data_IF_535663755608
#
_entry.id   IF_535663755608
#
_cell.length_a   1.000
_cell.length_b   1.000
_cell.length_c   1.000
_cell.angle_alpha   90.00
_cell.angle_beta   90.00
_cell.angle_gamma   90.00
#
_symmetry.space_group_name_H-M   'P 1'
#
loop_
_entity.id
_entity.type
_entity.pdbx_description
1 polymer ?
#
# COMPACT_ATOMS: atom_id res chain seq x y z
N UNK A 1 28.13 -37.73 -22.47
CA UNK A 1 27.89 -36.87 -23.34
C UNK A 1 27.36 -35.23 -22.97
N UNK A 2 27.95 -34.61 -23.52
CA UNK A 2 28.15 -33.13 -22.55
C UNK A 2 27.50 -32.46 -21.68
N UNK A 3 28.22 -31.83 -20.55
CA UNK A 3 27.56 -30.37 -20.14
C UNK A 3 27.43 -29.06 -20.87
N UNK A 4 26.88 -28.44 -20.65
CA UNK A 4 27.37 -27.11 -20.22
C UNK A 4 25.87 -26.42 -19.68
N UNK A 5 26.54 -25.91 -18.61
CA UNK A 5 26.25 -24.41 -17.77
C UNK A 5 25.73 -23.51 -18.85
N UNK A 6 25.22 -22.25 -17.89
CA UNK A 6 24.23 -20.86 -18.12
C UNK A 6 22.72 -20.95 -16.98
N UNK A 7 23.17 -19.95 -16.37
CA UNK A 7 23.48 -18.64 -16.12
C UNK A 7 22.61 -17.92 -16.62
N UNK A 8 22.13 -16.97 -15.30
CA UNK A 8 21.24 -15.60 -15.59
C UNK A 8 19.90 -15.43 -15.07
N UNK A 9 20.17 -14.58 -13.50
CA UNK A 9 19.22 -14.15 -12.89
C UNK A 9 18.78 -12.76 -13.66
N UNK A 10 17.09 -12.46 -13.57
CA UNK A 10 16.36 -11.81 -13.95
C UNK A 10 14.92 -11.62 -13.08
N UNK A 11 14.41 -10.73 -12.15
CA UNK A 11 13.26 -10.41 -12.00
C UNK A 11 12.35 -9.94 -12.71
N UNK A 12 11.11 -10.47 -12.79
CA UNK A 12 9.73 -9.44 -13.51
C UNK A 12 10.30 -8.17 -12.83
N UNK A 13 10.74 -7.34 -13.22
CA UNK A 13 10.51 -5.64 -13.50
C UNK A 13 8.99 -5.48 -13.65
N UNK A 14 8.55 -4.00 -12.87
CA UNK A 14 7.58 -3.47 -13.34
C UNK A 14 7.38 -3.51 -14.81
N UNK A 15 6.57 -3.97 -15.31
CA UNK A 15 6.18 -3.91 -16.73
C UNK A 15 5.30 -2.36 -16.58
N UNK A 16 6.20 -1.30 -17.16
CA UNK A 16 5.74 -0.06 -17.38
C UNK A 16 4.46 -0.29 -18.68
N UNK A 17 3.35 0.61 -18.76
CA UNK A 17 2.28 0.32 -19.70
C UNK A 17 3.03 0.52 -21.02
N UNK A 18 3.08 -0.66 -22.27
CA UNK A 18 2.94 -0.29 -23.09
C UNK A 18 2.08 0.56 -24.03
N UNK A 19 2.40 1.21 -23.96
CA UNK A 19 1.47 2.62 -25.16
C UNK A 19 1.64 1.63 -26.68
N UNK A 20 0.04 1.76 -26.81
CA UNK A 20 -0.28 1.09 -27.79
C UNK A 20 0.29 1.97 -29.41
N UNK A 21 0.59 1.05 -30.61
CA UNK A 21 1.68 1.99 -31.49
C UNK A 21 0.24 2.28 -32.45
N UNK A 22 0.13 3.11 -32.84
CA UNK A 22 -0.61 4.15 -33.52
C UNK A 22 -0.98 5.36 -33.23
N UNK A 23 0.01 6.18 -33.29
CA UNK A 23 -0.11 7.84 -33.56
C UNK A 23 1.40 8.23 -34.16
N UNK A 24 1.28 9.10 -35.13
CA UNK A 24 2.29 9.41 -35.91
C UNK A 24 2.92 10.72 -34.56
N UNK A 25 4.15 10.20 -34.05
CA UNK A 25 5.13 11.37 -33.47
C UNK A 25 5.15 12.91 -34.53
N UNK A 26 4.14 13.34 -33.98
CA UNK A 26 3.73 15.00 -34.92
C UNK A 26 4.56 15.61 -33.33
N UNK A 27 5.26 16.48 -33.61
CA UNK A 27 5.97 17.60 -32.69
C UNK A 27 5.88 17.50 -30.73
N UNK A 28 6.77 17.26 -30.15
CA UNK A 28 7.24 17.19 -28.81
C UNK A 28 5.86 18.31 -28.15
N UNK A 29 5.28 18.87 -28.77
CA UNK A 29 4.58 19.51 -27.67
C UNK A 29 3.39 18.75 -27.14
N UNK A 30 3.46 19.23 -25.76
CA UNK A 30 2.46 19.18 -24.39
C UNK A 30 1.14 19.56 -24.50
N UNK A 31 0.10 18.87 -23.84
CA UNK A 31 -1.33 19.97 -23.53
C UNK A 31 -1.10 21.05 -23.42
N UNK A 32 -0.32 21.57 -22.54
CA UNK A 32 0.03 22.75 -21.92
C UNK A 32 0.62 23.51 -23.13
N UNK A 33 1.70 23.11 -23.45
CA UNK A 33 1.95 24.10 -24.68
C UNK A 33 1.31 24.31 -26.14
N UNK A 34 0.70 23.02 -26.24
CA UNK A 34 -0.76 23.45 -27.30
C UNK A 34 -1.81 24.98 -26.63
N UNK A 35 -2.10 24.32 -25.29
CA UNK A 35 -3.11 25.16 -24.73
C UNK A 35 -2.54 26.77 -24.82
N UNK A 36 -0.94 26.75 -24.55
CA UNK A 36 -0.53 28.33 -24.56
C UNK A 36 -0.37 28.86 -26.24
N UNK A 37 -0.11 27.64 -26.85
CA UNK A 37 0.09 28.36 -28.21
C UNK A 37 -1.57 29.01 -28.87
N UNK A 38 -2.53 27.81 -28.25
CA UNK A 38 -3.98 28.49 -28.36
C UNK A 38 -4.23 29.39 -27.92
N UNK A 39 -4.26 29.87 -26.48
CA UNK A 39 -4.32 30.89 -25.99
C UNK A 39 -3.63 32.47 -26.70
N UNK A 40 -2.70 32.54 -27.38
CA UNK A 40 -1.78 33.28 -28.19
C UNK A 40 -2.37 33.28 -29.04
N UNK A 41 -2.90 32.44 -29.97
CA UNK A 41 -3.45 32.94 -31.17
C UNK A 41 -4.87 33.36 -30.93
N UNK A 42 -5.37 33.03 -30.16
CA UNK A 42 -6.85 33.58 -29.87
C UNK A 42 -6.44 34.71 -29.18
N UNK A 43 -5.47 35.44 -28.44
CA UNK A 43 -5.29 36.65 -28.05
C UNK A 43 -5.16 37.44 -29.06
N UNK A 44 -3.73 36.87 -29.75
CA UNK A 44 -3.69 38.05 -31.16
C UNK A 44 -4.83 38.39 -31.82
N UNK A 45 -6.16 37.29 -32.41
CA UNK A 45 -7.31 37.48 -33.08
C UNK A 45 -7.89 38.33 -32.88
N UNK A 46 -7.85 38.64 -31.32
CA UNK A 46 -9.40 39.64 -30.53
C UNK A 46 -7.86 41.38 -30.49
N UNK A 47 -6.65 41.16 -30.42
CA UNK A 47 -6.40 42.02 -30.59
C UNK A 47 -6.16 42.73 -31.82
N UNK A 48 -6.29 42.06 -33.00
CA UNK A 48 -5.68 42.54 -33.88
C UNK A 48 -5.70 43.97 -34.39
N UNK A 49 -5.57 45.12 -34.72
CA UNK A 49 -6.55 46.54 -35.20
C UNK A 49 -7.37 46.31 -36.35
N UNK A 50 -7.22 45.10 -37.16
CA UNK A 50 -8.11 45.08 -38.17
C UNK A 50 -9.60 44.80 -37.38
N UNK A 51 -9.79 43.56 -36.37
CA UNK A 51 -10.94 43.23 -35.52
C UNK A 51 -11.35 44.90 -34.77
N UNK A 52 -10.43 45.36 -34.08
CA UNK A 52 -10.87 46.72 -33.42
C UNK A 52 -10.89 47.76 -34.09
N UNK A 53 -10.92 48.43 -35.60
CA UNK A 53 -11.12 48.64 -36.01
C UNK A 53 -12.63 48.96 -37.05
N UNK A 54 -13.47 47.69 -36.82
CA UNK A 54 -14.41 47.66 -37.54
C UNK A 54 -14.15 47.61 -38.65
N UNK A 55 -13.23 47.79 -39.97
CA UNK A 55 -13.78 47.43 -41.44
C UNK A 55 -13.42 46.45 -41.23
N UNK A 56 -14.47 45.32 -42.47
CA UNK A 56 -14.00 44.03 -42.39
C UNK A 56 -14.12 43.15 -41.35
N UNK A 57 -14.28 43.50 -40.34
CA UNK A 57 -15.21 42.68 -38.96
C UNK A 57 -16.22 41.59 -39.51
N UNK A 58 -17.14 41.49 -40.40
CA UNK A 58 -17.71 40.31 -40.31
C UNK A 58 -16.88 39.31 -41.39
N UNK A 59 -15.91 39.43 -41.54
CA UNK A 59 -15.22 38.72 -42.40
C UNK A 59 -14.35 37.83 -41.90
N UNK A 60 -13.82 38.47 -40.80
CA UNK A 60 -12.67 38.41 -40.01
C UNK A 60 -13.04 37.75 -38.73
N UNK A 61 -15.04 37.49 -38.15
CA UNK A 61 -14.98 37.27 -37.34
C UNK A 61 -15.38 35.71 -37.23
N UNK A 62 -15.66 35.01 -38.03
CA UNK A 62 -15.53 33.46 -37.61
C UNK A 62 -14.31 33.08 -37.65
N UNK A 63 -12.92 33.72 -38.33
CA UNK A 63 -11.85 33.00 -37.70
C UNK A 63 -11.27 33.71 -36.41
N UNK A 64 -12.14 34.53 -35.96
CA UNK A 64 -11.68 35.28 -34.34
C UNK A 64 -12.45 33.57 -33.37
N UNK A 65 -13.45 33.72 -33.82
CA UNK A 65 -14.92 32.25 -33.40
C UNK A 65 -13.99 31.13 -33.02
N UNK A 66 -13.69 30.46 -34.45
CA UNK A 66 -12.77 29.56 -34.77
C UNK A 66 -11.40 29.54 -33.36
N UNK A 67 -10.38 30.18 -33.33
CA UNK A 67 -10.04 30.53 -32.38
C UNK A 67 -9.92 30.37 -30.64
N UNK A 68 -11.18 30.91 -30.72
CA UNK A 68 -11.80 30.94 -29.25
C UNK A 68 -11.88 29.50 -28.99
N UNK A 69 -13.35 28.83 -29.69
CA UNK A 69 -13.52 27.46 -29.84
C UNK A 69 -12.36 26.56 -29.83
N UNK A 70 -11.13 26.84 -30.99
CA UNK A 70 -10.01 25.58 -30.13
C UNK A 70 -9.13 26.03 -28.91
N UNK A 71 -9.48 27.41 -28.23
CA UNK A 71 -8.91 27.60 -26.95
C UNK A 71 -9.39 26.66 -26.00
N UNK A 72 -10.89 26.67 -25.77
CA UNK A 72 -11.82 26.48 -25.66
C UNK A 72 -12.05 24.88 -25.42
N UNK A 73 -11.36 24.08 -26.60
CA UNK A 73 -11.18 22.39 -26.85
C UNK A 73 -10.36 22.28 -26.12
N UNK A 74 -9.00 22.52 -26.32
CA UNK A 74 -7.86 22.46 -25.70
C UNK A 74 -7.85 22.75 -23.97
N UNK A 75 -8.50 23.64 -23.35
CA UNK A 75 -8.47 24.12 -21.88
C UNK A 75 -9.24 22.90 -21.14
N UNK A 76 -10.17 22.66 -21.93
CA UNK A 76 -11.23 21.43 -21.61
C UNK A 76 -10.53 19.98 -21.86
N UNK A 77 -9.18 19.66 -22.62
CA UNK A 77 -9.17 18.91 -22.27
C UNK A 77 -7.87 18.86 -21.74
N UNK A 78 -7.21 19.69 -21.39
CA UNK A 78 -6.29 19.87 -20.49
C UNK A 78 -6.60 19.60 -19.07
N UNK A 79 -7.86 19.70 -18.88
CA UNK A 79 -8.55 20.09 -17.35
C UNK A 79 -9.15 18.04 -17.37
N UNK A 80 -9.10 17.45 -18.14
CA UNK A 80 -9.52 16.81 -18.32
C UNK A 80 -8.69 15.35 -18.25
N UNK A 81 -7.16 15.49 -18.87
CA UNK A 81 -6.24 15.11 -18.74
C UNK A 81 -5.67 15.16 -17.16
N UNK A 82 -5.84 16.41 -16.40
CA UNK A 82 -5.44 16.59 -15.18
C UNK A 82 -6.14 15.56 -14.04
N UNK A 83 -7.46 15.87 -13.91
CA UNK A 83 -8.63 15.34 -13.27
C UNK A 83 -8.59 13.97 -13.48
N UNK A 84 -8.19 13.54 -14.81
CA UNK A 84 -7.75 12.14 -15.17
C UNK A 84 -6.68 11.56 -14.01
N UNK A 85 -5.45 12.38 -14.48
CA UNK A 85 -4.49 11.55 -13.75
C UNK A 85 -4.59 11.75 -12.25
N UNK A 86 -4.99 13.01 -11.87
CA UNK A 86 -5.44 12.98 -10.57
C UNK A 86 -6.12 11.72 -9.29
N UNK A 87 -7.41 11.53 -9.99
CA UNK A 87 -8.00 9.89 -9.90
C UNK A 87 -7.30 9.24 -10.06
N UNK A 88 -6.45 8.50 -10.86
CA UNK A 88 -5.46 7.69 -11.16
C UNK A 88 -4.54 7.40 -9.87
N UNK A 89 -4.15 8.09 -9.28
CA UNK A 89 -3.01 8.48 -8.19
C UNK A 89 -4.00 8.38 -7.33
N UNK A 90 -5.23 8.92 -7.06
CA UNK A 90 -6.24 8.10 -6.19
C UNK A 90 -6.38 6.81 -5.68
N UNK A 91 -6.41 6.03 -6.44
CA UNK A 91 -6.85 4.50 -6.56
C UNK A 91 -5.38 4.16 -5.96
N UNK A 92 -3.99 4.63 -6.90
CA UNK A 92 -3.04 3.80 -6.62
C UNK A 92 -2.69 3.60 -4.89
N UNK A 93 -2.70 5.73 -4.61
CA UNK A 93 -2.33 5.77 -3.26
C UNK A 93 -3.48 4.56 -2.11
N UNK A 94 -4.28 4.12 -2.54
CA UNK A 94 -5.51 3.64 -1.91
C UNK A 94 -4.96 1.86 -1.82
N UNK A 95 -4.20 1.37 -2.89
CA UNK A 95 -3.98 0.09 -3.12
C UNK A 95 -2.85 0.03 -2.47
N UNK A 96 -2.08 0.63 -2.35
CA UNK A 96 -0.25 1.48 -1.55
C UNK A 96 -0.43 0.88 -0.36
N UNK A 97 -1.60 1.58 0.56
CA UNK A 97 -1.97 1.74 1.79
C UNK A 97 -2.54 0.08 2.32
N UNK A 98 -3.37 -0.20 1.24
CA UNK A 98 -3.98 -1.91 1.43
C UNK A 98 -2.69 -2.87 1.29
N UNK A 99 -2.16 -2.87 0.61
CA UNK A 99 -0.36 -3.37 0.38
C UNK A 99 0.52 -3.49 1.58
N UNK A 100 0.66 -2.29 2.21
CA UNK A 100 1.23 -2.17 3.79
C UNK A 100 0.83 -2.58 4.80
N UNK A 101 -0.80 -2.06 4.77
CA UNK A 101 -1.92 -2.66 5.86
C UNK A 101 -1.38 -4.59 6.06
N UNK A 102 -1.72 -5.14 4.58
CA UNK A 102 -1.33 -6.39 4.86
C UNK A 102 -0.29 -7.10 4.73
N UNK A 103 0.96 -6.50 4.46
CA UNK A 103 2.34 -6.87 5.12
C UNK A 103 2.46 -6.95 6.51
N UNK A 104 2.12 -5.31 7.26
CA UNK A 104 1.88 -5.37 8.77
C UNK A 104 1.39 -6.52 9.21
N UNK A 105 -0.25 -6.98 8.77
CA UNK A 105 -0.92 -7.89 9.53
C UNK A 105 0.10 -9.17 9.29
N UNK A 106 0.80 -9.49 8.15
CA UNK A 106 1.51 -10.89 7.53
C UNK A 106 2.70 -10.86 8.68
N UNK A 107 2.91 -9.93 9.04
CA UNK A 107 4.37 -10.02 10.25
C UNK A 107 3.69 -10.47 11.70
N UNK A 108 2.67 -9.25 11.79
CA UNK A 108 2.47 -9.62 13.24
C UNK A 108 1.65 -10.95 13.56
N UNK A 109 0.99 -11.23 12.07
CA UNK A 109 0.30 -13.01 12.46
C UNK A 109 1.56 -13.76 12.78
N UNK A 110 2.75 -13.84 11.94
CA UNK A 110 3.81 -14.72 11.97
C UNK A 110 4.29 -14.32 13.50
N UNK A 111 5.04 -13.25 13.91
CA UNK A 111 5.38 -13.08 15.42
C UNK A 111 4.43 -13.70 16.48
N UNK A 112 3.08 -13.27 16.31
CA UNK A 112 2.11 -14.12 17.49
C UNK A 112 2.27 -15.84 17.06
N UNK A 113 2.73 -16.30 15.95
CA UNK A 113 2.88 -17.90 16.03
C UNK A 113 3.77 -18.24 16.26
N UNK A 114 5.11 -17.58 16.07
CA UNK A 114 6.32 -17.59 17.15
C UNK A 114 6.03 -17.67 18.82
N UNK A 115 5.44 -16.87 18.86
CA UNK A 115 5.07 -16.53 20.64
C UNK A 115 4.60 -17.95 20.90
N UNK A 116 2.95 -17.91 20.18
CA UNK A 116 2.23 -19.72 20.70
C UNK A 116 3.12 -20.88 20.43
N UNK A 117 4.36 -20.75 19.51
CA UNK A 117 4.94 -21.65 19.59
C UNK A 117 5.40 -21.74 20.58
N UNK A 118 6.53 -20.92 21.21
CA UNK A 118 7.10 -20.93 22.23
C UNK A 118 6.65 -21.01 23.58
N UNK A 119 5.33 -20.90 23.51
CA UNK A 119 4.48 -21.57 24.83
C UNK A 119 3.74 -22.52 24.70
N UNK A 120 4.01 -23.09 23.70
CA UNK A 120 3.21 -24.83 23.27
C UNK A 120 4.73 -25.56 23.77
N UNK A 121 5.86 -25.01 23.91
CA UNK A 121 7.17 -25.68 23.91
C UNK A 121 7.04 -26.03 25.34
N UNK A 122 6.99 -24.70 26.25
CA UNK A 122 7.08 -24.52 27.32
C UNK A 122 6.10 -25.65 28.13
N UNK A 123 4.76 -25.65 27.61
CA UNK A 123 3.75 -27.03 28.58
C UNK A 123 4.08 -28.18 28.19
N UNK A 124 4.68 -28.60 26.95
CA UNK A 124 5.29 -29.95 26.82
C UNK A 124 6.45 -29.98 27.33
N UNK A 125 7.47 -29.10 27.82
CA UNK A 125 8.48 -29.19 29.13
C UNK A 125 8.00 -29.55 29.95
N UNK A 126 7.00 -28.69 30.95
CA UNK A 126 6.52 -28.93 32.50
C UNK A 126 5.57 -29.75 32.32
N UNK A 127 4.71 -30.36 31.31
CA UNK A 127 4.17 -32.28 31.19
C UNK A 127 5.24 -32.71 31.19
N UNK A 128 6.26 -32.95 30.39
CA UNK A 128 7.50 -34.10 30.60
C UNK A 128 8.04 -33.45 32.32
N UNK A 129 8.21 -32.99 32.76
CA UNK A 129 8.93 -32.77 34.23
C UNK A 129 8.14 -33.51 35.07
N UNK A 130 6.51 -32.78 34.95
CA UNK A 130 5.47 -33.34 35.71
C UNK A 130 5.34 -35.11 35.65
N UNK A 131 5.35 -35.48 34.25
CA UNK A 131 5.39 -37.39 34.35
C UNK A 131 6.76 -37.79 35.10
N UNK A 132 8.12 -37.00 34.99
CA UNK A 132 8.91 -37.62 35.55
C UNK A 132 8.59 -37.80 37.00
N UNK A 133 8.48 -36.65 37.38
CA UNK A 133 8.29 -36.16 39.15
C UNK A 133 6.98 -37.81 39.54
N UNK A 134 6.25 -37.99 38.82
CA UNK A 134 4.92 -38.71 39.08
C UNK A 134 5.26 -40.22 39.17
N UNK A 135 6.74 -40.65 37.77
CA UNK A 135 7.11 -42.35 37.63
C UNK A 135 8.16 -41.96 38.71
N UNK A 136 8.87 -41.20 39.50
CA UNK A 136 10.00 -41.51 40.46
C UNK A 136 9.26 -41.62 41.82
N UNK A 137 8.01 -40.89 41.73
CA UNK A 137 7.25 -41.56 42.93
C UNK A 137 6.70 -43.49 43.05
N UNK A 138 6.51 -43.65 42.15
CA UNK A 138 6.22 -44.96 41.71
C UNK A 138 7.36 -46.36 41.46
N UNK A 139 8.66 -45.44 41.72
CA UNK A 139 9.26 -46.69 42.26
C UNK A 139 9.22 -47.01 43.82
N UNK A 140 8.92 -48.42 44.53
CA UNK A 140 8.55 -48.58 45.72
C UNK A 140 10.16 -48.73 46.37
N UNK A 141 11.01 -47.28 46.52
CA UNK A 141 11.71 -47.46 47.18
C UNK A 141 11.01 -47.62 48.75
N UNK A 142 11.71 -48.80 49.52
CA UNK A 142 11.29 -49.14 50.45
C UNK A 142 11.54 -47.87 51.89
N UNK A 143 10.55 -47.75 52.14
CA UNK A 143 10.71 -46.30 53.72
C UNK A 143 9.61 -46.97 54.71
N UNK A 144 10.27 -46.82 55.76
CA UNK A 144 9.40 -47.15 56.72
C UNK A 144 8.60 -45.42 57.11
N UNK A 145 7.76 -45.45 57.43
CA UNK A 145 6.80 -44.62 57.94
C UNK A 145 7.21 -43.70 58.39
N UNK A 146 6.90 -42.36 58.19
CA UNK A 146 6.71 -41.05 59.58
C UNK A 146 7.58 -40.00 59.09
N UNK A 147 6.72 -38.97 58.36
CA UNK A 147 6.63 -37.34 59.17
C UNK A 147 6.22 -36.84 57.84
N UNK A 148 4.72 -36.26 58.15
CA UNK A 148 3.96 -35.70 57.47
C UNK A 148 3.51 -34.53 58.77
N UNK A 149 4.23 -33.34 59.11
CA UNK A 149 3.45 -32.57 60.11
C UNK A 149 3.81 -30.98 59.44
N UNK A 150 4.55 -30.84 58.77
CA UNK A 150 4.99 -29.01 57.55
C UNK A 150 4.03 -28.39 57.09
N UNK A 151 3.36 -29.50 56.06
CA UNK A 151 2.57 -28.80 55.07
C UNK A 151 0.79 -28.24 55.40
N UNK A 152 0.01 -29.10 56.53
CA UNK A 152 -0.92 -28.48 56.93
C UNK A 152 -0.76 -26.63 57.37
N UNK A 153 0.39 -26.26 58.43
CA UNK A 153 0.23 -25.30 58.62
C UNK A 153 0.79 -24.20 57.75
N UNK A 154 0.62 -24.07 56.34
CA UNK A 154 0.60 -23.42 55.51
C UNK A 154 -0.52 -22.69 54.94
N UNK A 155 -1.65 -23.45 54.91
CA UNK A 155 -3.05 -22.73 54.51
C UNK A 155 -4.08 -22.42 55.08
N UNK A 156 -3.29 -21.88 56.69
CA UNK A 156 -4.51 -21.22 57.60
C UNK A 156 -3.77 -19.89 57.90
N UNK A 157 -2.85 -19.13 56.49
CA UNK A 157 -2.51 -17.50 56.43
C UNK A 157 -2.80 -16.63 55.47
N UNK A 158 -4.48 -17.03 54.94
CA UNK A 158 -4.64 -16.17 53.27
C UNK A 158 -5.60 -14.72 54.23
N UNK A 159 -5.21 -13.53 54.64
CA UNK A 159 -5.58 -12.21 55.19
C UNK A 159 -6.68 -12.09 54.07
N UNK A 160 -8.15 -11.99 54.29
CA UNK A 160 -9.00 -11.69 53.32
C UNK A 160 -9.11 -10.17 52.40
N UNK A 161 -9.78 -10.17 51.15
CA UNK A 161 -9.24 -8.74 50.41
C UNK A 161 -10.66 -7.85 51.30
N UNK A 162 -10.19 -6.60 51.15
CA UNK A 162 -10.75 -5.37 51.35
C UNK A 162 -11.73 -4.78 50.34
N UNK A 163 -13.07 -4.76 50.74
CA UNK A 163 -14.32 -4.21 49.22
C UNK A 163 -13.55 -2.75 49.04
N UNK A 164 -13.39 -2.40 48.65
CA UNK A 164 -13.25 -0.75 48.16
C UNK A 164 -14.73 -0.39 47.59
N UNK A 165 -15.10 0.50 47.93
CA UNK A 165 -16.55 1.45 47.34
C UNK A 165 -16.45 2.40 46.50
#
# INVERSE_FOLDING_TARGET
FALPTGGGTTRPGFALLQAAPGTTRSSNSTLVDELESSFEACFASLVSQDYVSGTDQEEIRPGVDQCIQKFLDIARQTECFFLQKTLQLSVQKAEQVIKEDVSELRNELQRKDALVQKHLTKLRHWQQVLEDINVQHKKPADIPQGSLPYLEQASANIPAPLKQT
#
